data_IF_261812958517
#
_entry.id   IF_261812958517
#
_cell.length_a   1.000
_cell.length_b   1.000
_cell.length_c   1.000
_cell.angle_alpha   90.00
_cell.angle_beta   90.00
_cell.angle_gamma   90.00
#
_symmetry.space_group_name_H-M   'P 1'
#
loop_
_entity.id
_entity.type
_entity.pdbx_description
1 polymer ?
#
# COMPACT_ATOMS: atom_id res chain seq x y z
N UNK A 1 31.88 -7.66 -13.00
CA UNK A 1 31.06 -6.70 -12.49
C UNK A 1 29.22 -7.42 -12.72
N UNK A 2 28.90 -8.17 -11.23
CA UNK A 2 27.69 -8.12 -11.33
C UNK A 2 26.32 -7.21 -11.73
N UNK A 3 25.81 -7.84 -13.09
CA UNK A 3 24.71 -6.81 -13.19
C UNK A 3 23.62 -5.91 -12.21
N UNK A 4 23.02 -5.09 -13.18
CA UNK A 4 22.27 -4.01 -11.22
C UNK A 4 20.95 -5.29 -11.53
N UNK A 5 20.49 -5.66 -12.47
CA UNK A 5 19.12 -6.76 -12.58
C UNK A 5 19.43 -7.67 -11.54
N UNK A 6 20.47 -8.23 -11.51
CA UNK A 6 20.90 -9.66 -10.33
C UNK A 6 20.84 -9.10 -9.04
N UNK A 7 21.43 -7.66 -8.88
CA UNK A 7 21.61 -7.16 -7.29
C UNK A 7 20.19 -6.80 -6.78
N UNK A 8 19.44 -6.31 -7.71
CA UNK A 8 18.20 -6.17 -7.51
C UNK A 8 17.38 -7.23 -6.99
N UNK A 9 17.18 -8.28 -8.01
CA UNK A 9 16.62 -10.13 -7.59
C UNK A 9 17.05 -10.25 -6.28
N UNK A 10 18.23 -10.46 -5.96
CA UNK A 10 19.31 -10.73 -4.59
C UNK A 10 18.85 -10.00 -3.57
N UNK A 11 18.50 -8.70 -3.62
CA UNK A 11 18.05 -7.63 -2.74
C UNK A 11 16.67 -8.13 -2.43
N UNK A 12 15.58 -8.08 -3.47
CA UNK A 12 13.85 -8.64 -3.43
C UNK A 12 13.92 -10.09 -2.78
N UNK A 13 15.20 -11.10 -2.96
CA UNK A 13 14.78 -12.38 -2.39
C UNK A 13 15.07 -12.42 -1.01
N UNK A 14 15.98 -11.50 -0.47
CA UNK A 14 16.18 -11.21 0.96
C UNK A 14 14.98 -10.25 1.76
N UNK A 15 14.36 -9.47 0.86
CA UNK A 15 13.97 -8.77 1.77
C UNK A 15 12.08 -9.31 2.01
N UNK A 16 11.47 -10.16 0.50
CA UNK A 16 10.74 -10.65 0.68
C UNK A 16 10.06 -12.14 1.39
N UNK A 17 11.29 -12.71 1.59
CA UNK A 17 11.34 -13.85 2.27
C UNK A 17 12.06 -13.46 3.59
N UNK A 18 12.62 -12.52 4.45
CA UNK A 18 12.93 -11.61 5.30
C UNK A 18 12.11 -10.55 6.11
N UNK A 19 12.33 -9.67 6.07
CA UNK A 19 11.66 -8.82 6.74
C UNK A 19 10.88 -8.44 6.97
N UNK A 20 10.22 -8.51 5.35
CA UNK A 20 8.69 -8.39 5.48
C UNK A 20 7.40 -9.14 5.33
N UNK A 21 8.22 -10.70 5.59
CA UNK A 21 7.23 -11.43 6.05
C UNK A 21 7.03 -11.21 7.64
N UNK A 22 7.96 -10.60 8.43
CA UNK A 22 7.44 -10.20 9.47
C UNK A 22 7.00 -9.44 9.65
N UNK A 23 7.27 -7.87 9.07
CA UNK A 23 6.34 -6.70 8.85
C UNK A 23 4.53 -6.94 8.58
N UNK A 24 5.08 -7.68 7.67
CA UNK A 24 3.71 -7.49 6.54
C UNK A 24 2.13 -8.98 7.07
N UNK A 25 3.20 -9.83 7.83
CA UNK A 25 2.82 -11.64 7.68
C UNK A 25 2.89 -11.89 6.30
N UNK A 26 2.32 -13.03 6.34
CA UNK A 26 2.45 -13.93 4.86
C UNK A 26 1.72 -13.04 3.77
N UNK A 27 2.36 -13.25 2.54
CA UNK A 27 2.23 -12.34 1.60
C UNK A 27 0.43 -12.99 1.30
N UNK A 28 0.05 -14.08 1.21
CA UNK A 28 -0.66 -14.23 0.70
C UNK A 28 -2.48 -13.54 1.38
N UNK A 29 -2.01 -13.13 3.55
CA UNK A 29 -3.28 -12.89 4.07
C UNK A 29 -2.82 -11.53 3.76
N UNK A 30 -1.78 -10.83 3.57
CA UNK A 30 -1.66 -9.58 3.70
C UNK A 30 -1.99 -8.86 1.87
N UNK A 31 -2.00 -10.09 1.10
CA UNK A 31 -2.48 -9.16 -0.36
C UNK A 31 -4.21 -9.52 -0.55
N UNK A 32 -4.93 -10.40 0.59
CA UNK A 32 -6.06 -10.66 0.59
C UNK A 32 -6.72 -9.25 0.97
N UNK A 33 -6.29 -8.69 2.35
CA UNK A 33 -6.69 -8.02 2.93
C UNK A 33 -6.70 -6.66 2.28
N UNK A 34 -5.19 -6.37 0.97
CA UNK A 34 -5.38 -5.25 0.47
C UNK A 34 -6.54 -5.04 -0.67
N UNK A 35 -6.67 -6.28 -1.37
CA UNK A 35 -7.83 -6.63 -2.39
C UNK A 35 -9.07 -6.28 -2.15
N UNK A 36 -9.36 -6.75 -0.71
CA UNK A 36 -11.02 -6.18 -0.06
C UNK A 36 -11.07 -4.70 -0.15
N UNK A 37 -9.76 -3.92 0.43
CA UNK A 37 -9.89 -2.22 0.41
C UNK A 37 -10.01 -1.97 -0.90
N UNK A 38 -9.35 -2.25 -1.82
CA UNK A 38 -9.06 -1.89 -2.74
C UNK A 38 -10.12 -2.04 -4.32
N UNK A 39 -10.84 -3.33 -3.77
CA UNK A 39 -12.34 -3.32 -4.61
C UNK A 39 -13.69 -2.44 -3.88
N UNK A 40 -13.58 -2.52 -2.25
CA UNK A 40 -14.22 -1.34 -1.84
C UNK A 40 -14.13 0.15 -2.29
N UNK A 41 -12.96 0.60 -2.63
CA UNK A 41 -12.25 2.19 -2.92
C UNK A 41 -12.65 2.21 -4.40
N UNK A 42 -12.33 0.98 -5.22
CA UNK A 42 -12.37 1.12 -6.53
C UNK A 42 -14.04 1.12 -7.40
N UNK A 43 -14.40 0.24 -6.76
CA UNK A 43 -16.16 0.52 -6.97
C UNK A 43 -16.87 1.67 -6.65
N UNK A 44 -16.45 2.47 -5.79
CA UNK A 44 -16.91 3.68 -5.14
C UNK A 44 -16.18 4.45 -6.77
N UNK A 45 -14.76 4.84 -6.97
CA UNK A 45 -14.56 5.11 -7.70
C UNK A 45 -15.24 5.38 -9.08
N UNK A 46 -15.57 4.37 -9.85
CA UNK A 46 -15.76 3.87 -10.77
C UNK A 46 -17.14 4.29 -10.92
N UNK A 47 -18.43 4.44 -9.86
CA UNK A 47 -19.62 4.53 -9.80
C UNK A 47 -19.94 5.88 -9.36
N UNK A 48 -18.90 6.91 -8.86
CA UNK A 48 -18.62 8.02 -8.54
C UNK A 48 -18.00 8.95 -9.74
N UNK A 49 -17.12 8.43 -10.10
CA UNK A 49 -16.23 9.13 -10.93
C UNK A 49 -15.94 8.56 -12.43
N UNK A 50 -16.29 7.82 -12.72
CA UNK A 50 -15.92 6.42 -13.47
C UNK A 50 -14.96 6.12 -13.96
N UNK A 51 -13.97 6.52 -13.16
CA UNK A 51 -12.35 6.39 -13.41
C UNK A 51 -11.59 6.00 -11.77
N UNK A 52 -10.73 5.48 -11.39
CA UNK A 52 -10.01 6.13 -10.50
C UNK A 52 -9.14 7.21 -10.27
N UNK A 53 -9.74 7.45 -9.67
CA UNK A 53 -8.34 9.21 -10.05
C UNK A 53 -7.42 8.92 -8.55
N UNK A 54 -6.39 10.41 -9.17
CA UNK A 54 -5.64 10.53 -7.98
C UNK A 54 -5.58 10.07 -6.44
N UNK A 55 -7.26 10.94 -6.11
CA UNK A 55 -7.40 10.75 -4.47
C UNK A 55 -7.67 9.26 -4.05
N UNK A 56 -8.31 8.73 -5.55
CA UNK A 56 -8.70 7.45 -4.93
C UNK A 56 -7.19 6.95 -4.65
N UNK A 57 -6.78 6.50 -5.49
CA UNK A 57 -5.11 5.91 -5.16
C UNK A 57 -4.18 6.39 -4.07
N UNK A 58 -5.04 7.80 -3.39
CA UNK A 58 -4.11 7.87 -2.22
C UNK A 58 -4.63 7.21 -0.67
N UNK A 59 -6.15 6.86 -1.06
CA UNK A 59 -6.63 5.99 -0.08
C UNK A 59 -6.37 4.33 -0.12
N UNK A 60 -5.87 4.46 -1.97
CA UNK A 60 -5.81 2.65 -1.76
C UNK A 60 -3.98 3.13 -1.23
N UNK A 61 -3.35 3.58 -1.10
CA UNK A 61 -2.18 3.68 -0.74
C UNK A 61 -2.01 3.81 0.60
N UNK A 62 -3.11 4.32 1.38
CA UNK A 62 -3.45 4.69 2.71
C UNK A 62 -3.80 3.35 3.52
N UNK A 63 -4.70 2.27 2.62
CA UNK A 63 -4.80 0.70 3.04
C UNK A 63 -4.02 -0.16 2.90
N UNK A 64 -2.80 0.09 2.12
CA UNK A 64 -1.93 -0.88 2.05
C UNK A 64 -0.81 -0.75 3.43
N UNK A 65 -1.27 0.67 4.29
CA UNK A 65 -0.37 0.60 5.48
C UNK A 65 -1.18 0.50 6.60
N UNK A 66 -2.44 0.30 6.31
CA UNK A 66 -3.68 -0.26 6.99
C UNK A 66 -3.58 -1.88 7.45
N UNK A 67 -2.87 -2.56 6.39
CA UNK A 67 -3.03 -4.07 6.15
C UNK A 67 -1.75 -4.44 7.02
N UNK A 68 -0.77 -3.56 6.85
CA UNK A 68 0.39 -3.72 7.37
C UNK A 68 0.23 -3.92 9.33
N UNK A 69 -0.40 -2.84 9.14
CA UNK A 69 -0.57 -2.14 11.04
C UNK A 69 -1.82 -3.35 11.53
N UNK A 70 -2.26 -3.99 10.51
CA UNK A 70 -3.17 -5.29 11.30
C UNK A 70 -2.32 -6.49 11.59
N UNK A 71 -1.36 -6.14 11.28
CA UNK A 71 -0.31 -7.49 11.44
C UNK A 71 0.79 -7.10 12.50
N UNK A 72 1.18 -5.80 11.89
CA UNK A 72 2.22 -4.91 13.25
C UNK A 72 1.89 -3.55 13.69
N UNK A 73 1.70 -3.62 14.74
CA UNK A 73 0.30 -2.36 14.96
C UNK A 73 1.50 -1.35 15.70
N UNK A 74 2.25 -1.43 16.21
CA UNK A 74 3.55 -0.86 16.81
C UNK A 74 4.59 -0.18 15.36
N UNK A 75 4.35 -0.47 14.42
CA UNK A 75 5.31 0.08 13.48
C UNK A 75 5.31 1.80 12.90
N UNK A 76 5.83 2.05 13.25
CA UNK A 76 5.58 3.34 13.27
C UNK A 76 5.95 4.02 12.01
N UNK A 77 6.23 3.61 11.14
CA UNK A 77 6.64 4.27 9.72
C UNK A 77 5.13 4.36 8.68
N UNK A 78 4.42 3.24 9.11
CA UNK A 78 3.23 2.85 8.73
C UNK A 78 2.17 3.97 9.04
N UNK A 79 2.37 4.11 10.26
CA UNK A 79 1.09 5.58 11.02
C UNK A 79 1.53 6.75 10.01
N UNK A 80 3.12 7.10 9.44
CA UNK A 80 3.74 8.86 9.54
C UNK A 80 3.01 8.80 7.81
N UNK A 81 3.00 7.39 7.22
CA UNK A 81 2.71 7.39 5.76
C UNK A 81 1.02 7.50 5.58
N UNK A 82 0.51 6.68 6.51
CA UNK A 82 -1.27 6.95 6.31
C UNK A 82 -1.19 8.42 6.87
N UNK A 83 -0.54 9.38 7.55
CA UNK A 83 -0.86 10.61 8.05
C UNK A 83 -0.61 11.32 6.66
N UNK A 84 0.41 10.93 5.93
CA UNK A 84 1.32 11.26 4.26
C UNK A 84 -0.08 10.87 3.38
N UNK A 85 -0.46 10.46 3.23
CA UNK A 85 -1.29 9.66 2.39
C UNK A 85 -2.91 10.54 2.10
N UNK A 86 -3.43 10.25 3.56
CA UNK A 86 -4.24 10.95 3.94
C UNK A 86 -4.30 12.69 3.46
N UNK A 87 -2.86 12.92 3.84
CA UNK A 87 -3.30 14.94 3.46
C UNK A 87 -3.00 14.91 2.52
N UNK A 88 -2.07 14.15 1.31
CA UNK A 88 -1.73 14.57 0.06
C UNK A 88 -3.18 14.55 -0.50
N UNK A 89 -4.11 13.02 -0.25
CA UNK A 89 -5.59 13.00 -0.60
C UNK A 89 -6.68 13.69 -0.26
N UNK A 90 -6.35 14.46 0.91
CA UNK A 90 -7.38 15.74 0.90
C UNK A 90 -6.79 16.94 -0.02
N UNK A 91 -5.78 17.16 -0.25
CA UNK A 91 -5.22 17.88 -1.55
C UNK A 91 -5.84 17.67 -2.66
N UNK A 92 -5.56 16.80 -3.19
CA UNK A 92 -5.53 16.03 -4.41
C UNK A 92 -7.48 15.91 -4.75
N UNK A 93 -8.35 15.83 -3.45
CA UNK A 93 -9.58 15.68 -3.56
C UNK A 93 -10.37 17.59 -4.09
N UNK A 94 -9.59 18.36 -3.87
CA UNK A 94 -10.04 19.81 -4.32
C UNK A 94 -9.82 19.92 -5.74
N UNK A 95 -8.92 19.08 -6.10
CA UNK A 95 -8.07 19.86 -7.81
C UNK A 95 -9.16 18.40 -8.50
N UNK A 96 -9.61 18.83 -9.17
CA UNK A 96 -10.52 17.89 -9.98
C UNK A 96 -10.09 18.59 -11.63
#
# INVERSE_FOLDING_TARGET
MTKIRTKVLNKSNKTINGPRAKDYGPADKNHERIAVGFDVIAKAAIENEGRITKAHVTLMMDWVKTCRLCHTIDHEDSWVDKCGYSAIGAELSKTK
#
